data_IF_497475307280
#
_entry.id   IF_497475307280
#
_cell.length_a   1.000
_cell.length_b   1.000
_cell.length_c   1.000
_cell.angle_alpha   90.00
_cell.angle_beta   90.00
_cell.angle_gamma   90.00
#
_symmetry.space_group_name_H-M   'P 1'
#
loop_
_entity.id
_entity.type
_entity.pdbx_description
1 polymer ?
#
# COMPACT_ATOMS: atom_id res chain seq x y z
N UNK A 1 2.19 6.97 -2.18
CA UNK A 1 1.70 6.42 -0.51
C UNK A 1 2.76 6.58 0.24
N UNK A 2 2.96 6.85 1.16
CA UNK A 2 3.69 6.56 1.92
C UNK A 2 3.31 6.66 4.00
N UNK A 3 3.81 5.77 4.95
CA UNK A 3 3.94 5.93 5.99
C UNK A 3 4.96 6.85 6.51
N UNK A 4 5.29 7.43 7.08
CA UNK A 4 6.73 8.30 7.44
C UNK A 4 6.60 8.58 8.94
N UNK A 5 7.72 8.66 9.46
CA UNK A 5 8.59 8.44 10.69
C UNK A 5 7.70 9.65 11.42
N UNK A 6 6.94 10.92 11.31
CA UNK A 6 6.54 11.66 11.78
C UNK A 6 4.84 11.12 12.04
N UNK A 7 4.27 9.83 11.60
CA UNK A 7 2.61 10.06 11.35
C UNK A 7 3.47 7.92 11.35
N UNK A 8 4.07 7.34 11.79
CA UNK A 8 4.60 6.07 11.51
C UNK A 8 2.60 4.90 11.37
N UNK A 9 1.85 5.22 12.04
CA UNK A 9 0.71 4.45 11.96
C UNK A 9 -0.20 5.05 11.43
N UNK A 10 -0.69 6.19 10.71
CA UNK A 10 -0.80 6.75 9.48
C UNK A 10 -1.92 5.82 8.64
N UNK A 11 -3.16 5.78 8.33
CA UNK A 11 -3.84 4.89 7.68
C UNK A 11 -4.07 5.80 6.03
N UNK A 12 -2.95 6.16 5.79
CA UNK A 12 -2.71 6.67 4.66
C UNK A 12 -3.06 6.50 3.02
N UNK A 13 -2.94 4.69 3.02
CA UNK A 13 -3.52 4.11 1.89
C UNK A 13 -5.44 3.70 2.04
N UNK A 14 -5.46 4.19 2.85
CA UNK A 14 -7.47 4.20 3.42
C UNK A 14 -7.73 5.38 2.86
N UNK A 15 -7.02 6.81 2.89
CA UNK A 15 -7.75 7.63 2.37
C UNK A 15 -7.29 8.15 1.17
N UNK A 16 -6.18 7.70 0.39
CA UNK A 16 -6.58 7.56 -0.88
C UNK A 16 -6.89 6.71 -1.44
N UNK A 17 -7.36 5.59 -1.06
CA UNK A 17 -8.64 4.68 -1.74
C UNK A 17 -9.98 5.11 -1.61
N UNK A 18 -9.94 5.93 -0.44
CA UNK A 18 -11.36 6.33 -0.28
C UNK A 18 -12.01 7.72 -0.56
N UNK A 19 -10.78 8.49 -1.10
CA UNK A 19 -10.78 9.80 -2.58
C UNK A 19 -10.39 9.46 -3.60
N UNK A 20 -9.61 8.65 -4.16
CA UNK A 20 -9.68 8.56 -5.79
C UNK A 20 -10.91 8.41 -6.01
N UNK A 21 -11.93 7.70 -6.08
CA UNK A 21 -13.22 7.33 -6.63
C UNK A 21 -13.84 9.13 -7.03
N UNK A 22 -13.23 9.60 -6.18
CA UNK A 22 -14.42 10.73 -6.46
C UNK A 22 -13.75 12.13 -7.71
N UNK A 23 -12.57 11.41 -7.94
CA UNK A 23 -12.03 11.71 -9.60
C UNK A 23 -12.98 11.18 -10.61
N UNK A 24 -13.80 10.18 -10.25
CA UNK A 24 -14.96 9.89 -11.70
C UNK A 24 -16.02 10.83 -11.64
N UNK A 25 -16.77 11.68 -10.78
CA UNK A 25 -17.28 12.68 -11.03
C UNK A 25 -16.55 13.88 -12.09
N UNK A 26 -15.54 13.94 -12.61
CA UNK A 26 -15.02 14.46 -13.30
C UNK A 26 -15.22 14.17 -15.08
N UNK A 27 -15.62 14.85 -16.18
CA UNK A 27 -15.93 14.30 -17.08
C UNK A 27 -14.93 12.94 -17.36
N UNK A 28 -15.12 12.04 -18.64
CA UNK A 28 -14.23 11.01 -18.76
C UNK A 28 -13.17 11.61 -19.56
N UNK A 29 -13.44 12.70 -20.67
CA UNK A 29 -12.76 13.45 -21.42
C UNK A 29 -11.93 14.39 -21.16
N UNK A 30 -11.96 14.35 -19.43
CA UNK A 30 -10.76 15.89 -18.84
C UNK A 30 -9.66 15.22 -19.77
N UNK A 31 -8.91 16.49 -19.87
CA UNK A 31 -7.09 16.14 -19.58
C UNK A 31 -6.59 15.96 -18.40
N UNK A 32 -5.73 14.96 -18.02
CA UNK A 32 -5.21 15.12 -16.80
C UNK A 32 -3.81 15.42 -17.10
N UNK A 33 -2.91 16.02 -15.51
CA UNK A 33 -2.52 16.79 -16.09
C UNK A 33 -1.16 16.41 -14.59
N UNK A 34 -0.95 15.28 -14.70
CA UNK A 34 -0.03 14.43 -13.27
C UNK A 34 1.25 15.44 -12.85
N UNK A 35 1.52 15.18 -11.62
CA UNK A 35 2.76 15.94 -11.11
C UNK A 35 3.84 15.33 -11.50
N UNK A 36 3.80 13.95 -12.69
CA UNK A 36 4.50 12.80 -12.68
C UNK A 36 4.45 12.05 -13.63
N UNK A 37 5.42 12.06 -15.04
CA UNK A 37 5.12 11.57 -16.54
C UNK A 37 4.56 12.62 -17.57
N UNK A 38 3.90 12.04 -18.66
CA UNK A 38 2.71 12.91 -19.68
C UNK A 38 1.12 12.78 -19.10
N UNK A 39 1.10 14.52 -19.70
CA UNK A 39 -0.49 14.39 -19.93
C UNK A 39 -1.00 13.59 -20.70
N UNK A 40 -2.45 12.95 -20.32
CA UNK A 40 -3.10 12.04 -20.31
C UNK A 40 -4.94 12.42 -20.34
N UNK A 41 -5.52 11.44 -21.37
CA UNK A 41 -6.90 11.50 -21.13
C UNK A 41 -6.96 9.74 -21.09
N UNK A 42 -8.72 9.70 -19.90
CA UNK A 42 -8.59 8.15 -19.69
C UNK A 42 -8.51 8.29 -18.01
N UNK A 43 -9.13 9.08 -17.28
CA UNK A 43 -8.96 9.57 -15.73
C UNK A 43 -9.85 8.60 -14.93
N UNK A 44 -10.86 7.83 -15.66
CA UNK A 44 -11.75 6.60 -14.81
C UNK A 44 -10.62 5.49 -14.71
N UNK A 45 -10.58 4.89 -15.72
CA UNK A 45 -9.69 4.00 -16.48
C UNK A 45 -8.35 4.31 -15.42
N UNK A 46 -8.11 5.10 -15.20
CA UNK A 46 -6.93 5.28 -14.36
C UNK A 46 -7.16 5.10 -12.94
N UNK A 47 -7.83 5.74 -12.69
CA UNK A 47 -8.48 5.72 -11.28
C UNK A 47 -8.60 3.91 -11.25
N UNK A 48 -9.42 3.20 -11.58
CA UNK A 48 -9.84 1.68 -11.52
C UNK A 48 -8.31 1.13 -11.36
N UNK A 49 -7.65 1.28 -12.14
CA UNK A 49 -6.12 0.68 -12.43
C UNK A 49 -5.58 0.99 -11.04
N UNK A 50 -5.65 2.32 -10.64
CA UNK A 50 -4.55 2.41 -9.26
C UNK A 50 -5.41 1.78 -8.18
N UNK A 51 -6.67 1.89 -7.97
CA UNK A 51 -7.19 1.01 -6.89
C UNK A 51 -6.67 -0.78 -7.21
N UNK A 52 -7.02 -1.56 -8.62
CA UNK A 52 -6.72 -2.86 -8.51
C UNK A 52 -5.68 -3.22 -8.22
N UNK A 53 -4.78 -1.91 -8.71
CA UNK A 53 -3.39 -2.17 -8.27
C UNK A 53 -2.90 -2.34 -7.07
N UNK A 54 -3.66 -1.31 -5.89
CA UNK A 54 -3.35 -1.25 -4.73
C UNK A 54 -3.79 -2.59 -3.77
N UNK A 55 -5.32 -2.85 -4.42
CA UNK A 55 -5.14 -4.00 -4.04
C UNK A 55 -5.22 -5.54 -4.04
N UNK A 56 -4.25 -5.61 -5.59
CA UNK A 56 -3.18 -6.82 -5.73
C UNK A 56 -2.26 -6.65 -4.53
N UNK A 57 -1.61 -5.49 -4.45
CA UNK A 57 -0.08 -5.12 -3.73
C UNK A 57 -0.99 -5.74 -2.13
N UNK A 58 -2.23 -5.38 -1.56
CA UNK A 58 -2.80 -5.81 -0.63
C UNK A 58 -2.94 -7.70 -0.18
N UNK A 59 -3.64 -8.22 -1.21
CA UNK A 59 -3.83 -9.41 -1.13
C UNK A 59 -2.61 -10.50 -1.15
N UNK A 60 -1.23 -9.49 -1.95
CA UNK A 60 0.18 -10.35 -1.95
C UNK A 60 0.59 -10.33 -0.57
N UNK A 61 0.45 -9.27 0.33
CA UNK A 61 0.89 -8.88 1.37
C UNK A 61 0.54 -9.25 2.32
N UNK A 62 -1.03 -10.15 2.54
CA UNK A 62 -0.99 -10.85 3.22
C UNK A 62 -1.44 -12.00 2.93
N UNK A 63 -0.92 -12.65 2.17
CA UNK A 63 -0.49 -13.88 1.60
C UNK A 63 0.87 -14.00 2.30
N UNK A 64 1.98 -12.98 1.70
CA UNK A 64 3.16 -13.25 2.62
C UNK A 64 3.24 -13.28 4.13
N UNK A 65 1.99 -12.74 4.35
CA UNK A 65 2.01 -12.83 6.00
C UNK A 65 1.67 -13.99 6.32
N UNK A 66 1.56 -15.41 6.42
CA UNK A 66 1.70 -16.51 7.07
C UNK A 66 2.18 -17.08 7.73
N UNK A 67 3.67 -16.36 7.75
CA UNK A 67 4.43 -16.62 8.96
C UNK A 67 4.78 -14.73 9.31
N UNK A 68 5.58 -14.98 10.22
CA UNK A 68 5.86 -12.98 10.68
C UNK A 68 6.84 -12.90 9.84
N UNK A 69 6.62 -11.44 9.14
CA UNK A 69 7.33 -10.93 8.50
C UNK A 69 7.71 -9.39 8.90
N UNK A 70 9.30 -9.24 8.63
CA UNK A 70 9.43 -7.58 8.84
C UNK A 70 9.06 -7.06 7.79
N UNK A 71 8.88 -5.14 7.46
CA UNK A 71 9.06 -4.82 6.73
C UNK A 71 9.70 -5.30 5.15
N UNK A 72 11.36 -5.27 5.68
CA UNK A 72 12.01 -5.58 4.66
C UNK A 72 12.41 -6.69 4.27
N UNK A 73 11.97 -8.17 4.88
CA UNK A 73 11.15 -8.86 4.08
C UNK A 73 10.20 -9.40 3.22
N UNK A 74 9.42 -7.85 3.38
CA UNK A 74 8.08 -7.74 2.74
C UNK A 74 8.15 -7.31 1.60
N UNK A 75 9.52 -6.30 1.25
CA UNK A 75 9.96 -5.42 0.05
C UNK A 75 9.68 -6.07 -1.14
N UNK A 76 10.16 -7.58 -1.29
CA UNK A 76 10.36 -8.07 -2.54
C UNK A 76 8.69 -8.88 -2.61
N UNK A 77 7.90 -8.97 -2.19
CA UNK A 77 6.30 -8.71 -2.75
C UNK A 77 5.72 -7.80 -3.45
N UNK A 78 6.01 -6.62 -2.89
CA UNK A 78 5.65 -5.56 -3.70
C UNK A 78 6.66 -4.91 -4.94
N UNK A 79 8.08 -4.69 -4.50
CA UNK A 79 8.91 -4.73 -5.61
C UNK A 79 9.93 -5.37 -6.40
N UNK A 80 9.60 -5.89 -7.34
CA UNK A 80 10.41 -7.06 -8.04
C UNK A 80 11.75 -6.73 -8.43
N UNK A 81 12.43 -5.29 -8.58
CA UNK A 81 13.21 -5.05 -9.23
C UNK A 81 14.41 -4.64 -7.57
N UNK A 82 15.69 -4.32 -8.07
CA UNK A 82 16.57 -4.25 -6.95
C UNK A 82 16.78 -2.84 -6.26
N UNK A 83 16.12 -2.73 -5.05
CA UNK A 83 16.09 -1.13 -4.71
C UNK A 83 17.32 -0.81 -4.19
N UNK A 84 17.47 0.64 -5.08
CA UNK A 84 18.91 1.80 -4.42
C UNK A 84 18.54 1.96 -2.94
N UNK A 85 19.80 2.35 -2.40
CA UNK A 85 19.53 3.24 -1.13
C UNK A 85 18.48 3.88 -0.61
N UNK A 86 18.45 4.80 -2.06
CA UNK A 86 17.55 6.08 -2.13
C UNK A 86 15.98 5.52 -2.08
N UNK A 87 15.83 4.67 -2.74
CA UNK A 87 14.64 3.88 -2.94
C UNK A 87 14.17 3.16 -1.88
N UNK A 88 15.07 2.64 -1.36
CA UNK A 88 14.47 1.55 -0.10
C UNK A 88 13.90 3.10 1.13
N UNK A 89 13.97 4.31 1.27
CA UNK A 89 13.09 4.75 2.34
C UNK A 89 11.73 4.73 1.92
N UNK A 90 11.87 5.21 0.44
CA UNK A 90 10.00 5.17 -0.17
C UNK A 90 9.67 4.01 -0.30
N UNK A 91 10.19 3.02 -0.26
CA UNK A 91 9.43 1.29 -0.77
C UNK A 91 8.99 1.58 0.21
N UNK A 92 10.41 0.84 1.68
CA UNK A 92 9.46 1.03 2.84
C UNK A 92 8.61 1.93 3.48
N UNK A 93 8.09 3.22 2.98
CA UNK A 93 7.42 4.26 3.99
C UNK A 93 5.92 3.51 2.91
N UNK A 94 6.33 3.05 1.97
CA UNK A 94 4.88 2.92 0.97
C UNK A 94 4.15 1.49 1.05
N UNK A 95 5.53 0.14 1.86
CA UNK A 95 5.22 -1.17 2.57
C UNK A 95 4.80 -0.97 3.27
N UNK A 96 4.96 -0.01 4.59
CA UNK A 96 4.53 0.72 5.80
C UNK A 96 2.93 1.00 5.67
N UNK A 97 2.45 1.83 4.60
CA UNK A 97 1.07 2.25 4.60
C UNK A 97 0.32 0.72 4.26
N UNK A 98 0.74 0.00 3.48
CA UNK A 98 -0.08 -0.85 3.42
C UNK A 98 -0.28 -2.02 4.22
N UNK A 99 0.93 -1.81 4.83
CA UNK A 99 0.71 -3.07 6.48
C UNK A 99 -0.42 -1.89 7.30
N UNK A 100 -0.67 -0.94 7.53
CA UNK A 100 -0.91 -0.09 8.20
C UNK A 100 -2.67 -0.31 7.99
N UNK A 101 -2.81 -0.41 6.41
CA UNK A 101 -3.94 -0.06 6.19
C UNK A 101 -4.61 -1.97 6.31
N UNK A 102 -4.01 -3.20 6.46
CA UNK A 102 -4.49 -4.67 7.09
C UNK A 102 -4.48 -4.85 8.34
N UNK A 103 -3.47 -3.61 8.90
CA UNK A 103 -3.94 -3.58 10.29
C UNK A 103 -5.15 -2.73 11.09
N UNK A 104 -5.73 -1.80 10.36
CA UNK A 104 -6.82 -1.42 10.69
C UNK A 104 -7.67 -2.09 10.17
N UNK A 105 -7.71 -2.85 9.12
CA UNK A 105 -8.68 -4.05 8.19
C UNK A 105 -8.68 -5.18 9.07
N UNK A 106 -7.99 -5.29 10.65
CA UNK A 106 -7.54 -6.37 11.57
C UNK A 106 -7.22 -7.25 11.16
N UNK A 107 -6.62 -7.60 9.93
CA UNK A 107 -6.72 -9.06 9.23
C UNK A 107 -4.76 -9.51 9.01
N UNK A 108 -4.16 -8.91 9.71
CA UNK A 108 -2.92 -9.05 10.36
C UNK A 108 -2.68 -8.49 11.79
N UNK A 109 -2.05 -8.99 12.52
CA UNK A 109 -1.51 -8.11 13.57
C UNK A 109 0.10 -7.95 13.66
N UNK A 110 0.65 -6.94 14.32
CA UNK A 110 2.13 -6.37 14.73
C UNK A 110 2.64 -6.79 16.15
N UNK A 111 3.33 -7.85 16.31
CA UNK A 111 4.48 -7.60 17.38
C UNK A 111 5.74 -7.27 17.42
N UNK A 112 6.37 -6.81 18.53
CA UNK A 112 7.98 -7.18 18.20
C UNK A 112 8.60 -8.47 18.63
N UNK A 113 9.62 -8.33 17.64
CA UNK A 113 10.06 -9.78 17.77
C UNK A 113 11.37 -9.30 19.20
N UNK A 114 12.55 -10.40 19.35
CA UNK A 114 13.52 -10.29 20.31
C UNK A 114 14.56 -9.16 19.74
N UNK A 115 14.82 -8.68 18.97
CA UNK A 115 15.66 -7.69 18.36
C UNK A 115 14.54 -6.23 18.36
N UNK A 116 13.81 -6.26 18.84
CA UNK A 116 12.64 -4.71 18.62
C UNK A 116 12.21 -4.66 17.49
N UNK A 117 12.53 -5.18 16.33
CA UNK A 117 11.65 -5.16 14.67
C UNK A 117 10.44 -5.45 15.28
N UNK A 118 9.47 -4.67 14.91
CA UNK A 118 7.85 -5.19 14.19
C UNK A 118 7.88 -6.53 13.16
N UNK A 119 7.28 -7.48 13.56
CA UNK A 119 6.77 -7.91 12.56
C UNK A 119 5.22 -8.53 12.27
N UNK A 120 5.03 -8.64 11.11
CA UNK A 120 3.54 -8.73 10.90
C UNK A 120 3.06 -10.24 10.28
N UNK A 121 1.90 -10.37 10.58
CA UNK A 121 1.39 -12.03 10.94
C UNK A 121 -0.21 -11.69 10.64
N UNK A 122 -0.51 -12.49 9.46
CA UNK A 122 -2.01 -12.99 8.87
C UNK A 122 -2.67 -13.37 10.22
N UNK A 123 -3.97 -12.86 10.44
CA UNK A 123 -4.81 -13.43 11.41
C UNK A 123 -5.49 -14.65 11.04
N UNK A 124 -6.18 -15.82 11.65
CA UNK A 124 -6.55 -16.97 11.10
C UNK A 124 -7.61 -16.75 10.45
N UNK A 125 -8.49 -16.04 11.20
CA UNK A 125 -10.45 -16.04 10.84
C UNK A 125 -10.65 -14.68 10.37
N UNK A 126 -10.03 -13.97 9.57
CA UNK A 126 -10.34 -12.80 9.06
C UNK A 126 -9.94 -12.94 7.58
N UNK A 127 -10.48 -12.22 6.96
CA UNK A 127 -10.28 -11.91 5.44
C UNK A 127 -10.40 -10.64 5.19
N UNK A 128 -9.14 -10.13 3.82
CA UNK A 128 -9.50 -9.35 3.69
C UNK A 128 -10.69 -8.65 2.33
N UNK A 129 -11.84 -7.17 2.84
CA UNK A 129 -12.87 -7.25 2.20
C UNK A 129 -12.52 -6.58 0.71
N UNK A 130 -12.59 -7.16 -0.20
CA UNK A 130 -12.06 -6.21 -1.44
C UNK A 130 -13.10 -6.84 -2.63
#
# INVERSE_FOLDING_TARGET
IGAYSTEPDANTLDDYLTTLPQFKNLPKDATVLPAHKLPFIGLHERVDSLIAHHHEHLKALLNACEQPQTVVELLPVMFKRKLSSRNMVFAVAECLSHLNYLLNEGVISRTLNSKGVYTFKACEVKKLAC
#
